data_IF_350264330343
#
_entry.id   IF_350264330343
#
_cell.length_a   1.000
_cell.length_b   1.000
_cell.length_c   1.000
_cell.angle_alpha   90.00
_cell.angle_beta   90.00
_cell.angle_gamma   90.00
#
_symmetry.space_group_name_H-M   'P 1'
#
loop_
_entity.id
_entity.type
_entity.pdbx_description
1 polymer ?
#
# COMPACT_ATOMS: atom_id res chain seq x y z
N UNK A 1 34.78 2.13 61.10
CA UNK A 1 35.38 3.34 61.26
C UNK A 1 34.41 4.12 60.44
N UNK A 2 34.04 4.89 60.78
CA UNK A 2 33.52 6.93 60.46
C UNK A 2 32.36 6.95 59.11
N UNK A 3 31.45 6.34 59.10
CA UNK A 3 30.01 8.01 59.04
C UNK A 3 30.32 8.44 57.60
N UNK A 4 29.31 8.82 57.16
CA UNK A 4 29.11 9.86 56.09
C UNK A 4 28.20 9.58 54.69
N UNK A 5 26.50 9.62 54.59
CA UNK A 5 26.16 10.05 54.87
C UNK A 5 26.32 11.91 54.31
N UNK A 6 26.19 11.77 52.83
CA UNK A 6 25.44 13.09 52.22
C UNK A 6 24.53 13.11 51.63
N UNK A 7 23.00 13.17 52.32
CA UNK A 7 22.24 13.54 51.15
C UNK A 7 22.60 15.20 50.59
N UNK A 8 22.10 15.34 49.26
CA UNK A 8 21.87 16.55 48.52
C UNK A 8 20.81 16.60 47.99
N UNK A 9 19.31 16.96 48.93
CA UNK A 9 18.70 17.80 48.29
C UNK A 9 19.30 18.96 48.09
N UNK A 10 18.79 19.17 46.36
CA UNK A 10 18.40 20.78 45.61
C UNK A 10 17.48 21.27 45.94
N UNK A 11 16.74 22.13 46.89
CA UNK A 11 15.79 22.89 46.81
C UNK A 11 15.03 23.32 45.82
N UNK A 12 14.08 23.30 45.95
CA UNK A 12 12.76 24.62 44.57
C UNK A 12 12.98 25.71 45.23
N UNK A 13 13.45 26.55 45.08
CA UNK A 13 13.31 28.33 45.19
C UNK A 13 13.64 28.70 43.82
N UNK A 14 13.14 28.60 42.81
CA UNK A 14 13.61 30.13 42.16
C UNK A 14 12.00 30.61 41.29
N UNK A 15 10.97 31.28 42.41
CA UNK A 15 10.33 32.12 41.48
C UNK A 15 10.50 33.52 42.42
N UNK A 16 10.64 34.55 40.98
CA UNK A 16 10.66 36.20 40.70
C UNK A 16 12.44 36.33 40.89
N UNK A 17 12.44 36.52 39.81
CA UNK A 17 13.48 38.07 38.97
C UNK A 17 12.95 37.97 36.98
N UNK A 18 12.89 39.14 37.18
CA UNK A 18 11.90 39.77 36.34
C UNK A 18 11.96 39.44 34.79
N UNK A 19 10.67 39.40 33.85
CA UNK A 19 10.82 40.06 32.87
C UNK A 19 12.00 40.01 32.13
N UNK A 20 12.31 38.90 31.03
CA UNK A 20 12.42 39.30 29.63
C UNK A 20 13.37 38.08 28.80
N UNK A 21 13.30 37.06 29.95
CA UNK A 21 13.83 35.42 29.42
C UNK A 21 12.59 34.57 28.79
N UNK A 22 11.50 34.52 28.73
CA UNK A 22 10.27 34.19 28.35
C UNK A 22 9.87 34.47 27.07
N UNK A 23 10.24 35.43 26.58
CA UNK A 23 9.77 35.37 24.89
C UNK A 23 10.36 34.72 23.73
N UNK A 24 11.76 34.63 24.24
CA UNK A 24 12.63 33.85 23.31
C UNK A 24 12.36 32.19 23.50
N UNK A 25 12.07 32.02 24.58
CA UNK A 25 12.16 30.22 24.55
C UNK A 25 10.28 29.60 23.67
N UNK A 26 9.36 30.91 24.38
CA UNK A 26 8.11 30.96 23.67
C UNK A 26 7.95 30.84 22.24
N UNK A 27 8.98 31.62 21.44
CA UNK A 27 9.09 31.67 19.80
C UNK A 27 10.16 30.66 19.52
N UNK A 28 10.63 30.16 20.11
CA UNK A 28 11.54 28.75 19.43
C UNK A 28 10.70 27.91 20.05
N UNK A 29 10.32 27.71 20.86
CA UNK A 29 9.11 26.52 21.21
C UNK A 29 8.09 26.45 19.89
N UNK A 30 7.61 27.46 19.94
CA UNK A 30 6.24 27.79 18.52
C UNK A 30 6.78 27.31 17.52
N UNK A 31 7.84 27.79 16.68
CA UNK A 31 8.43 27.41 15.42
C UNK A 31 9.00 26.66 15.75
N UNK A 32 9.80 25.69 16.39
CA UNK A 32 9.91 24.16 16.52
C UNK A 32 8.93 23.38 16.76
N UNK A 33 7.33 23.55 17.43
CA UNK A 33 6.27 22.77 17.04
C UNK A 33 5.70 23.18 15.68
N UNK A 34 5.74 24.28 14.89
CA UNK A 34 5.39 24.20 13.94
C UNK A 34 6.17 23.68 12.94
N UNK A 35 7.14 23.52 12.84
CA UNK A 35 8.52 23.16 12.01
C UNK A 35 8.17 21.44 12.21
N UNK A 36 8.20 21.28 13.07
CA UNK A 36 7.65 19.10 13.78
C UNK A 36 6.44 19.02 13.09
N UNK A 37 5.31 19.82 13.26
CA UNK A 37 4.12 19.84 12.65
C UNK A 37 3.89 19.60 11.47
N UNK A 38 4.42 20.41 10.77
CA UNK A 38 5.00 20.61 9.09
C UNK A 38 5.16 19.09 8.52
N UNK A 39 6.72 18.74 9.48
CA UNK A 39 8.05 17.63 8.68
C UNK A 39 6.66 16.39 8.66
N UNK A 40 6.28 16.30 10.34
CA UNK A 40 4.94 15.14 10.40
C UNK A 40 4.01 15.03 9.16
N UNK A 41 3.00 16.70 8.69
CA UNK A 41 2.54 16.18 7.49
C UNK A 41 2.75 16.37 6.40
N UNK A 42 4.59 16.87 6.36
CA UNK A 42 4.78 16.40 4.90
C UNK A 42 4.90 14.81 4.71
N UNK A 43 5.53 14.42 6.09
CA UNK A 43 6.11 12.83 5.92
C UNK A 43 4.35 12.28 5.61
N UNK A 44 3.45 12.38 6.28
CA UNK A 44 2.19 12.02 6.39
C UNK A 44 1.38 12.04 4.53
N UNK A 45 1.95 13.02 4.42
CA UNK A 45 1.40 13.37 2.37
C UNK A 45 2.22 12.01 1.83
N UNK A 46 3.62 12.57 1.54
CA UNK A 46 4.45 11.41 0.56
C UNK A 46 3.88 10.28 0.48
N UNK A 47 3.93 9.41 2.41
CA UNK A 47 3.44 8.52 2.10
C UNK A 47 2.16 8.00 2.03
N UNK A 48 1.01 8.88 1.98
CA UNK A 48 -0.17 8.82 1.35
C UNK A 48 0.12 8.44 -0.54
N UNK A 49 0.62 9.58 -0.80
CA UNK A 49 0.58 9.80 -2.18
C UNK A 49 1.62 8.99 -3.11
N UNK A 50 2.67 8.37 -2.12
CA UNK A 50 2.99 6.77 -2.25
C UNK A 50 2.01 5.56 -2.52
N UNK A 51 1.49 5.62 -1.43
CA UNK A 51 0.48 4.59 -1.34
C UNK A 51 -0.68 4.35 -2.80
N UNK A 52 -1.01 5.93 -2.59
CA UNK A 52 -2.02 6.00 -3.76
C UNK A 52 -1.55 5.53 -5.24
N UNK A 53 -0.36 6.26 -5.77
CA UNK A 53 0.45 5.89 -6.50
C UNK A 53 0.53 4.42 -7.15
N UNK A 54 0.94 3.60 -5.84
CA UNK A 54 0.99 2.15 -6.08
C UNK A 54 -0.81 1.45 -6.53
N UNK A 55 -0.98 1.54 -5.43
CA UNK A 55 -2.52 1.50 -5.40
C UNK A 55 -2.90 1.50 -7.08
N UNK A 56 -3.22 2.82 -7.96
CA UNK A 56 -3.37 3.34 -8.98
C UNK A 56 -2.40 2.36 -10.03
N UNK A 57 -1.62 1.78 -9.76
CA UNK A 57 -0.29 1.20 -10.83
C UNK A 57 -0.96 -0.22 -10.59
N UNK A 58 -1.45 -0.76 -9.48
CA UNK A 58 -1.80 -2.48 -9.39
C UNK A 58 -2.90 -2.50 -10.06
N UNK A 59 -3.86 -1.17 -9.97
CA UNK A 59 -5.55 -1.39 -10.38
C UNK A 59 -5.16 -1.41 -11.74
N UNK A 60 -4.34 -0.47 -12.57
CA UNK A 60 -4.21 -0.99 -13.91
C UNK A 60 -3.54 -1.82 -14.75
N UNK A 61 -2.60 -2.17 -13.53
CA UNK A 61 -2.43 -4.09 -14.06
C UNK A 61 -3.28 -5.20 -13.99
N UNK A 62 -3.84 -5.01 -12.95
CA UNK A 62 -5.38 -6.04 -12.72
C UNK A 62 -6.52 -5.34 -14.02
N UNK A 63 -6.56 -4.33 -14.08
CA UNK A 63 -7.44 -3.90 -14.88
C UNK A 63 -7.25 -4.61 -16.86
N UNK A 64 -5.83 -4.51 -16.62
CA UNK A 64 -5.40 -4.89 -18.02
C UNK A 64 -5.58 -6.07 -18.39
N UNK A 65 -5.00 -6.96 -17.19
CA UNK A 65 -5.19 -8.21 -17.18
C UNK A 65 -6.32 -8.69 -17.48
N UNK A 66 -7.29 -8.21 -16.82
CA UNK A 66 -9.38 -8.17 -16.78
C UNK A 66 -9.33 -8.52 -18.50
N UNK A 67 -9.44 -6.87 -19.08
CA UNK A 67 -9.10 -6.98 -20.23
C UNK A 67 -8.71 -8.15 -21.44
N UNK A 68 -7.29 -8.55 -21.46
CA UNK A 68 -7.12 -9.22 -21.89
C UNK A 68 -7.57 -10.72 -21.55
N UNK A 69 -8.38 -11.26 -20.90
CA UNK A 69 -8.70 -12.55 -20.24
C UNK A 69 -10.00 -12.07 -20.89
N UNK A 70 -10.47 -11.22 -20.95
CA UNK A 70 -12.28 -10.74 -21.62
C UNK A 70 -11.94 -11.29 -22.99
N UNK A 71 -11.06 -10.43 -23.81
CA UNK A 71 -10.87 -10.60 -24.75
C UNK A 71 -10.66 -12.04 -25.33
N UNK A 72 -9.38 -13.09 -24.45
CA UNK A 72 -9.58 -14.46 -24.96
C UNK A 72 -10.23 -15.46 -24.74
N UNK A 73 -11.23 -14.58 -23.63
CA UNK A 73 -12.96 -15.42 -23.48
C UNK A 73 -13.39 -15.62 -24.53
N UNK A 74 -13.58 -14.51 -25.34
CA UNK A 74 -14.31 -14.20 -26.52
C UNK A 74 -13.78 -15.10 -27.88
N UNK A 75 -12.41 -15.14 -28.14
CA UNK A 75 -12.38 -15.84 -29.11
C UNK A 75 -12.25 -17.43 -28.92
N UNK A 76 -12.39 -17.77 -27.89
CA UNK A 76 -12.39 -19.44 -27.60
C UNK A 76 -14.01 -19.74 -27.78
N UNK A 77 -14.65 -18.71 -27.32
CA UNK A 77 -15.98 -19.30 -27.81
C UNK A 77 -16.16 -19.28 -28.98
N UNK A 78 -15.45 -19.04 -29.65
CA UNK A 78 -15.74 -19.34 -31.37
C UNK A 78 -14.95 -20.84 -32.09
N UNK A 79 -13.98 -21.28 -30.91
CA UNK A 79 -13.71 -22.63 -31.30
C UNK A 79 -14.81 -23.69 -30.70
N UNK A 80 -15.36 -23.27 -29.99
CA UNK A 80 -16.19 -24.05 -28.80
C UNK A 80 -16.06 -25.47 -28.30
N UNK A 81 -14.98 -26.39 -28.80
CA UNK A 81 -14.51 -27.30 -28.14
C UNK A 81 -14.38 -27.49 -26.51
N UNK A 82 -14.59 -29.27 -26.35
CA UNK A 82 -14.45 -29.30 -24.63
C UNK A 82 -13.18 -29.16 -24.14
N UNK A 83 -11.76 -28.52 -24.94
CA UNK A 83 -10.90 -28.02 -24.53
C UNK A 83 -11.04 -26.55 -24.75
N UNK A 84 -11.44 -25.49 -24.95
CA UNK A 84 -11.74 -24.10 -24.85
C UNK A 84 -12.79 -23.76 -24.11
N UNK A 85 -14.12 -24.69 -24.07
CA UNK A 85 -14.80 -24.24 -22.96
C UNK A 85 -14.03 -24.34 -21.16
N UNK A 86 -13.27 -25.86 -21.29
CA UNK A 86 -12.58 -26.05 -19.86
C UNK A 86 -11.78 -24.31 -20.04
N UNK A 87 -10.59 -24.34 -20.75
CA UNK A 87 -10.14 -22.72 -20.77
C UNK A 87 -10.56 -21.86 -20.21
N UNK A 88 -11.91 -21.71 -20.71
CA UNK A 88 -13.04 -20.37 -21.07
C UNK A 88 -13.41 -20.07 -19.32
N UNK A 89 -13.75 -21.46 -18.39
CA UNK A 89 -13.99 -21.96 -17.22
C UNK A 89 -12.87 -21.17 -16.17
N UNK A 90 -11.46 -21.79 -16.80
CA UNK A 90 -10.29 -21.45 -16.32
C UNK A 90 -9.95 -19.86 -16.11
N UNK A 91 -10.15 -19.21 -17.03
CA UNK A 91 -10.16 -17.58 -17.41
C UNK A 91 -11.29 -16.94 -16.56
N UNK A 92 -12.41 -17.51 -16.59
CA UNK A 92 -13.48 -16.76 -16.04
C UNK A 92 -13.11 -16.80 -14.63
N UNK A 93 -12.49 -18.01 -13.90
CA UNK A 93 -12.33 -18.04 -12.58
C UNK A 93 -11.30 -17.25 -12.45
N UNK A 94 -10.24 -16.74 -13.48
CA UNK A 94 -9.15 -15.62 -12.98
C UNK A 94 -9.36 -14.12 -12.70
N UNK A 95 -10.44 -14.19 -13.97
CA UNK A 95 -11.09 -12.53 -14.07
C UNK A 95 -11.78 -12.12 -12.81
N UNK A 96 -12.73 -13.52 -12.09
CA UNK A 96 -13.46 -12.90 -11.36
C UNK A 96 -12.56 -12.95 -10.22
N UNK A 97 -11.49 -13.29 -9.75
CA UNK A 97 -10.56 -13.19 -8.64
C UNK A 97 -9.61 -11.97 -8.66
N UNK A 98 -9.76 -11.08 -9.99
CA UNK A 98 -9.07 -10.07 -10.01
C UNK A 98 -10.41 -9.40 -10.05
N UNK A 99 -11.53 -9.50 -10.17
CA UNK A 99 -12.71 -8.64 -9.05
C UNK A 99 -12.66 -8.57 -8.03
N UNK A 100 -11.70 -9.09 -7.83
CA UNK A 100 -12.90 -9.73 -5.95
C UNK A 100 -11.19 -8.15 -5.61
N UNK A 101 -9.62 -8.98 -6.39
CA UNK A 101 -8.69 -8.05 -5.68
C UNK A 101 -9.10 -6.19 -6.24
N UNK A 102 -9.85 -6.09 -7.28
CA UNK A 102 -9.88 -4.53 -7.62
C UNK A 102 -10.89 -3.90 -6.72
N UNK A 103 -11.94 -4.94 -6.12
CA UNK A 103 -12.60 -4.26 -5.29
C UNK A 103 -11.93 -4.27 -3.57
N UNK A 104 -10.51 -4.91 -3.69
CA UNK A 104 -10.20 -4.88 -2.21
C UNK A 104 -8.98 -3.60 -2.45
N UNK A 105 -8.46 -3.37 -3.47
CA UNK A 105 -7.73 -1.90 -3.50
C UNK A 105 -8.13 -0.72 -3.41
N UNK A 106 -9.28 -1.24 -3.91
CA UNK A 106 -10.21 0.25 -3.64
C UNK A 106 -10.77 0.41 -2.16
N UNK A 107 -10.90 -0.29 -1.17
CA UNK A 107 -11.28 0.25 -0.48
C UNK A 107 -10.71 -0.50 0.76
N UNK A 108 -9.70 -0.63 0.80
CA UNK A 108 -7.63 -0.97 1.36
C UNK A 108 -7.51 0.28 2.24
N UNK A 109 -7.53 0.38 3.11
CA UNK A 109 -6.38 1.42 4.61
C UNK A 109 -5.36 1.13 4.52
N UNK A 110 -4.40 2.09 5.09
CA UNK A 110 -2.88 2.69 5.31
C UNK A 110 -2.68 1.10 6.34
N UNK A 111 -3.42 0.70 7.36
CA UNK A 111 -2.97 -0.58 8.08
C UNK A 111 -2.87 -1.63 7.37
N UNK A 112 -3.73 -2.18 6.11
CA UNK A 112 -4.35 -3.02 5.61
C UNK A 112 -3.34 -3.20 3.85
N UNK A 113 -2.43 -2.06 3.54
CA UNK A 113 -1.58 -1.86 2.65
C UNK A 113 -1.27 -3.11 2.53
N UNK A 114 -0.03 -3.53 2.95
CA UNK A 114 0.95 -4.11 2.64
C UNK A 114 0.32 -5.54 2.77
N UNK A 115 -0.74 -5.97 3.07
CA UNK A 115 -1.43 -7.64 2.97
C UNK A 115 -2.32 -7.49 1.98
N UNK A 116 -2.50 -6.43 1.26
CA UNK A 116 -3.70 -6.08 -0.20
C UNK A 116 -2.35 -6.40 -1.05
N UNK A 117 -1.29 -5.28 -1.28
CA UNK A 117 -0.55 -5.65 -2.05
C UNK A 117 0.23 -6.52 -2.25
N UNK A 118 0.57 -7.42 -1.31
CA UNK A 118 1.34 -8.81 -1.43
C UNK A 118 -0.16 -9.79 -1.93
N UNK A 119 -1.12 -9.74 -1.40
CA UNK A 119 -2.41 -10.50 -2.21
C UNK A 119 -2.18 -9.98 -3.50
N UNK A 120 -2.47 -8.88 -4.42
CA UNK A 120 -2.41 -8.68 -5.43
C UNK A 120 -1.01 -8.79 -6.20
N UNK A 121 -0.42 -9.25 -5.88
CA UNK A 121 1.09 -9.27 -6.07
C UNK A 121 1.34 -10.91 -7.01
N UNK A 122 0.84 -11.50 -5.76
CA UNK A 122 0.61 -12.99 -5.69
C UNK A 122 -0.21 -13.68 -6.97
N UNK A 123 -1.85 -12.65 -6.97
CA UNK A 123 -2.59 -13.05 -7.80
C UNK A 123 -2.21 -12.78 -9.15
N UNK A 124 -1.31 -12.14 -9.13
CA UNK A 124 -0.37 -11.27 -10.62
C UNK A 124 -0.21 -12.44 -11.41
N UNK A 125 1.11 -13.50 -10.16
CA UNK A 125 1.69 -13.89 -10.68
C UNK A 125 1.27 -15.61 -11.01
N UNK A 126 0.60 -15.56 -10.49
CA UNK A 126 -0.16 -16.93 -10.56
C UNK A 126 -1.23 -16.84 -12.21
N UNK A 127 -1.37 -15.96 -12.43
CA UNK A 127 -2.03 -15.47 -13.21
C UNK A 127 -1.45 -15.40 -14.40
N UNK A 128 -0.19 -15.25 -14.44
CA UNK A 128 1.15 -14.91 -15.25
C UNK A 128 1.57 -16.67 -15.58
N UNK A 129 1.46 -17.55 -14.57
CA UNK A 129 1.80 -19.22 -14.65
C UNK A 129 0.84 -19.40 -15.54
N UNK A 130 -0.84 -18.98 -15.06
CA UNK A 130 -1.79 -19.94 -16.44
C UNK A 130 -1.80 -19.26 -17.10
N UNK A 131 -1.38 -18.04 -17.15
CA UNK A 131 -1.01 -17.49 -19.08
C UNK A 131 -0.26 -17.94 -19.64
N UNK A 132 0.76 -18.42 -19.12
CA UNK A 132 2.01 -19.31 -20.34
C UNK A 132 1.34 -20.92 -20.62
N UNK A 133 0.63 -21.65 -19.52
CA UNK A 133 -0.03 -22.34 -19.49
C UNK A 133 -0.60 -22.41 -21.25
N UNK A 134 -1.47 -21.42 -20.76
CA UNK A 134 -2.54 -21.05 -21.67
C UNK A 134 -2.29 -20.43 -23.43
N UNK A 135 -1.02 -19.97 -23.28
CA UNK A 135 -0.12 -19.71 -24.18
C UNK A 135 0.33 -21.16 -25.03
N UNK A 136 0.73 -21.92 -24.38
CA UNK A 136 1.09 -23.13 -24.66
C UNK A 136 -0.17 -24.10 -25.31
N UNK A 137 -1.10 -24.02 -24.77
CA UNK A 137 -2.21 -24.59 -25.27
C UNK A 137 -3.07 -24.36 -26.10
N UNK A 138 -2.77 -22.88 -26.60
CA UNK A 138 -3.65 -22.33 -27.42
C UNK A 138 -2.72 -21.00 -28.60
N UNK A 139 -1.51 -22.15 -29.18
CA UNK A 139 -0.55 -21.07 -30.04
C UNK A 139 -0.92 -20.35 -31.23
N UNK A 140 -2.53 -20.96 -31.47
CA UNK A 140 -3.19 -20.07 -32.35
C UNK A 140 -3.48 -18.86 -32.46
N UNK A 141 -4.16 -18.49 -30.81
CA UNK A 141 -4.78 -17.67 -30.19
C UNK A 141 -3.84 -16.60 -30.06
N UNK A 142 -2.68 -16.93 -30.26
CA UNK A 142 -1.39 -15.85 -30.39
C UNK A 142 -0.40 -15.49 -31.44
N UNK A 143 -1.05 -15.92 -32.43
CA UNK A 143 -0.22 -15.76 -33.73
C UNK A 143 -0.32 -14.28 -34.43
#
# INVERSE_FOLDING_TARGET
MKKALLLLTVTAFMACQETSRQEEKKEEMKEGVEKIGQDVKETATDTKEYMEAQRNELRKDLEERKREIDLKMEELKKDGSAKSKKAKAKLADLRDQIDVKLGELKNTSADKWDSTRNDVDTLLKRTDEEWQEFKADFKELFR
#
